data_IF_194734178793
#
_entry.id   IF_194734178793
#
_cell.length_a   1.000
_cell.length_b   1.000
_cell.length_c   1.000
_cell.angle_alpha   90.00
_cell.angle_beta   90.00
_cell.angle_gamma   90.00
#
_symmetry.space_group_name_H-M   'P 1'
#
loop_
_entity.id
_entity.type
_entity.pdbx_description
1 polymer ?
#
# COMPACT_ATOMS: atom_id res chain seq x y z
N UNK A 1 32.72 -13.81 -17.75
CA UNK A 1 31.13 -14.48 -17.34
C UNK A 1 30.85 -13.51 -16.41
N UNK A 2 29.55 -12.63 -16.86
CA UNK A 2 29.21 -11.15 -15.85
C UNK A 2 27.41 -12.07 -15.58
N UNK A 3 27.69 -12.22 -13.88
CA UNK A 3 26.90 -12.36 -13.27
C UNK A 3 25.59 -11.36 -13.06
N UNK A 4 24.65 -11.50 -14.08
CA UNK A 4 23.69 -10.58 -13.41
C UNK A 4 23.07 -10.81 -12.38
N UNK A 5 23.36 -10.37 -10.95
CA UNK A 5 22.46 -10.11 -10.31
C UNK A 5 20.95 -9.36 -10.49
N UNK A 6 20.50 -10.64 -10.29
CA UNK A 6 19.13 -10.35 -10.27
C UNK A 6 18.36 -9.67 -8.92
N UNK A 7 18.12 -8.54 -9.53
CA UNK A 7 17.69 -8.01 -8.49
C UNK A 7 16.21 -8.73 -7.42
N UNK A 8 15.92 -9.05 -6.66
CA UNK A 8 14.87 -9.91 -5.85
C UNK A 8 13.61 -8.42 -6.45
N UNK A 9 12.82 -9.25 -6.99
CA UNK A 9 11.18 -8.59 -7.22
C UNK A 9 10.97 -8.59 -5.77
N UNK A 10 10.94 -7.29 -5.16
CA UNK A 10 10.32 -7.34 -4.12
C UNK A 10 8.93 -8.23 -3.81
N UNK A 11 8.43 -9.15 -3.11
CA UNK A 11 7.55 -9.85 -3.18
C UNK A 11 6.19 -9.58 -3.23
N UNK A 12 5.41 -9.02 -3.86
CA UNK A 12 4.47 -8.28 -3.80
C UNK A 12 3.82 -8.44 -2.05
N UNK A 13 3.65 -8.28 -1.10
CA UNK A 13 3.26 -8.44 0.12
C UNK A 13 2.21 -8.67 0.48
N UNK A 14 1.62 -9.47 0.70
CA UNK A 14 0.17 -10.02 0.52
C UNK A 14 -1.03 -9.24 0.82
N UNK A 15 -1.75 -8.28 0.34
CA UNK A 15 -2.64 -7.00 0.48
C UNK A 15 -3.14 -7.20 1.73
N UNK A 16 -2.42 -6.24 2.67
CA UNK A 16 -2.81 -6.42 4.22
C UNK A 16 -4.48 -6.07 4.64
N UNK A 17 -5.37 -6.20 5.00
CA UNK A 17 -6.68 -6.39 4.88
C UNK A 17 -6.74 -4.36 5.42
N UNK A 18 -6.38 -4.25 5.99
CA UNK A 18 -6.61 -2.89 5.93
C UNK A 18 -5.90 -1.78 4.84
N UNK A 19 -5.29 -2.09 4.19
CA UNK A 19 -4.46 -1.07 2.79
C UNK A 19 -5.92 -1.68 1.96
N UNK A 20 -6.54 -3.02 1.80
CA UNK A 20 -7.50 -3.45 0.66
C UNK A 20 -8.93 -2.66 1.27
N UNK A 21 -8.78 -2.52 3.07
CA UNK A 21 -10.07 -1.83 3.36
C UNK A 21 -9.89 -0.25 3.09
N UNK A 22 -8.88 0.21 3.14
CA UNK A 22 -8.60 1.65 3.13
C UNK A 22 -8.78 2.46 1.84
N UNK A 23 -8.18 1.60 0.58
CA UNK A 23 -8.46 1.56 -0.67
C UNK A 23 -9.52 1.39 -0.91
N UNK A 24 -10.40 0.52 -0.60
CA UNK A 24 -12.38 0.64 -0.63
C UNK A 24 -12.81 1.84 0.19
N UNK A 25 -12.29 1.92 0.99
CA UNK A 25 -12.77 3.47 1.41
C UNK A 25 -12.79 4.85 1.08
N UNK A 26 -11.20 5.11 0.48
CA UNK A 26 -10.72 6.28 -0.73
C UNK A 26 -11.22 6.12 -1.95
N UNK A 27 -11.58 4.98 -2.85
CA UNK A 27 -12.73 5.04 -3.83
C UNK A 27 -14.19 5.27 -3.36
N UNK A 28 -14.87 5.11 -2.04
CA UNK A 28 -16.36 5.79 -2.08
C UNK A 28 -16.27 6.67 -1.57
N UNK A 29 -14.90 7.14 -1.15
CA UNK A 29 -15.01 8.71 -0.59
C UNK A 29 -14.58 9.71 -2.14
N UNK A 30 -13.77 9.43 -2.78
CA UNK A 30 -14.00 9.61 -4.31
C UNK A 30 -15.06 10.07 -4.91
N UNK A 31 -15.79 8.96 -5.31
CA UNK A 31 -17.24 8.89 -5.59
C UNK A 31 -18.36 9.45 -4.99
N UNK A 32 -18.32 9.97 -3.47
CA UNK A 32 -18.94 10.58 -3.15
C UNK A 32 -18.52 11.72 -3.15
N UNK A 33 -17.54 12.70 -3.39
CA UNK A 33 -16.96 14.03 -3.62
C UNK A 33 -16.49 14.15 -2.21
N UNK A 34 -16.01 13.52 -1.25
CA UNK A 34 -15.53 13.64 0.25
C UNK A 34 -13.78 13.81 -0.60
N UNK A 35 -13.46 14.67 -0.70
CA UNK A 35 -12.23 15.22 -1.06
C UNK A 35 -10.89 14.83 0.84
N UNK A 36 -11.20 15.26 1.66
CA UNK A 36 -10.43 15.08 2.59
C UNK A 36 -10.72 14.45 2.94
N UNK A 37 -11.06 13.06 3.36
CA UNK A 37 -11.60 11.59 3.37
C UNK A 37 -10.48 10.53 2.23
N UNK A 38 -10.38 11.32 1.39
CA UNK A 38 -9.66 10.33 -0.04
C UNK A 38 -8.05 11.08 0.64
N UNK A 39 -7.90 12.24 0.70
CA UNK A 39 -6.56 12.27 1.17
C UNK A 39 -5.93 12.10 2.67
N UNK A 40 -6.93 11.64 3.55
CA UNK A 40 -6.83 11.03 4.85
C UNK A 40 -6.41 9.21 4.38
N UNK A 41 -6.93 8.90 3.82
CA UNK A 41 -6.54 7.55 2.94
C UNK A 41 -6.00 6.92 2.31
N UNK A 42 -5.28 8.37 1.28
CA UNK A 42 -4.12 8.03 0.72
C UNK A 42 -2.71 8.12 1.39
N UNK A 43 -3.15 9.08 2.72
CA UNK A 43 -1.71 8.78 4.11
C UNK A 43 -1.73 7.73 4.76
N UNK A 44 -2.67 7.43 4.79
CA UNK A 44 -2.66 6.03 6.29
C UNK A 44 -1.98 5.13 4.85
N UNK A 45 -2.59 4.88 3.75
CA UNK A 45 -2.10 3.90 2.54
C UNK A 45 -0.52 4.22 1.96
N UNK A 46 -0.15 5.41 2.40
CA UNK A 46 1.54 5.57 2.62
C UNK A 46 2.26 5.52 3.16
N UNK A 47 1.58 5.50 4.57
CA UNK A 47 1.95 5.00 6.43
C UNK A 47 2.44 3.66 6.35
N UNK A 48 1.13 2.98 5.50
CA UNK A 48 0.96 1.72 6.22
C UNK A 48 1.86 1.10 5.02
N UNK A 49 2.26 1.06 3.33
CA UNK A 49 3.24 0.77 2.77
C UNK A 49 4.28 0.46 3.38
N UNK A 50 4.82 1.27 4.55
CA UNK A 50 6.10 0.91 5.07
C UNK A 50 6.25 -0.28 6.13
N UNK A 51 5.12 -0.67 6.67
CA UNK A 51 4.80 -2.07 7.18
C UNK A 51 5.35 -2.93 6.85
N UNK A 52 4.99 -3.08 5.49
CA UNK A 52 5.52 -4.67 4.88
C UNK A 52 6.87 -4.99 4.32
N UNK A 53 7.97 -4.11 4.40
CA UNK A 53 9.09 -4.47 4.69
C UNK A 53 9.49 -5.00 6.19
N UNK A 54 8.81 -4.94 7.35
CA UNK A 54 9.68 -5.15 8.65
C UNK A 54 8.51 -5.44 9.80
N UNK A 55 8.01 -6.96 8.78
CA UNK A 55 7.13 -8.32 9.75
C UNK A 55 8.15 -9.34 9.56
N UNK A 56 9.71 -9.45 10.03
CA UNK A 56 10.32 -10.73 10.30
C UNK A 56 10.93 -11.09 11.49
N UNK A 57 10.52 -10.48 12.42
CA UNK A 57 11.18 -10.88 14.20
C UNK A 57 10.48 -11.82 14.36
#
# INVERSE_FOLDING_TARGET
MNTAATSPTPAQTPPCDVCEALTAQRDAAREAGRTSEVGDCERELREHDGHGRRSSS
#
